data_IF_794516945662
#
_entry.id   IF_794516945662
#
_cell.length_a   1.000
_cell.length_b   1.000
_cell.length_c   1.000
_cell.angle_alpha   90.00
_cell.angle_beta   90.00
_cell.angle_gamma   90.00
#
_symmetry.space_group_name_H-M   'P 1'
#
loop_
_entity.id
_entity.type
_entity.pdbx_description
1 polymer ?
#
# COMPACT_ATOMS: atom_id res chain seq x y z
N UNK A 1 -5.24 0.40 9.41
CA UNK A 1 -4.28 -0.46 9.34
C UNK A 1 -4.46 -1.47 10.25
N UNK A 2 -4.48 -3.11 9.89
CA UNK A 2 -4.56 -4.12 10.49
C UNK A 2 -3.59 -4.40 11.12
N UNK A 3 -3.72 -5.62 12.28
CA UNK A 3 -3.34 -6.28 12.75
C UNK A 3 -1.80 -7.22 11.81
N UNK A 4 -2.38 -7.45 10.70
CA UNK A 4 -1.19 -8.68 9.66
C UNK A 4 -0.27 -7.18 9.23
N UNK A 5 -0.59 -5.68 8.84
CA UNK A 5 0.51 -5.20 8.37
C UNK A 5 1.67 -4.73 9.31
N UNK A 6 0.89 -4.56 10.52
CA UNK A 6 1.93 -4.27 12.03
C UNK A 6 3.07 -5.59 11.80
N UNK A 7 2.73 -6.62 12.23
CA UNK A 7 3.04 -7.81 12.66
C UNK A 7 4.10 -8.19 11.41
N UNK A 8 3.53 -8.00 10.28
CA UNK A 8 4.45 -8.84 8.93
C UNK A 8 5.49 -8.06 9.00
N UNK A 9 5.25 -6.26 8.75
CA UNK A 9 6.17 -5.20 8.35
C UNK A 9 7.37 -5.58 10.07
N UNK A 10 7.01 -5.87 10.90
CA UNK A 10 7.63 -5.81 12.23
C UNK A 10 8.75 -7.19 11.93
N UNK A 11 8.21 -8.06 12.26
CA UNK A 11 8.81 -9.67 11.70
C UNK A 11 10.04 -9.62 11.02
N UNK A 12 10.13 -8.68 9.82
CA UNK A 12 10.52 -8.49 9.05
C UNK A 12 11.75 -7.19 9.20
N UNK A 13 11.93 -6.87 9.84
CA UNK A 13 12.36 -5.84 10.36
C UNK A 13 12.52 -4.47 10.13
N UNK A 14 11.10 -4.13 9.67
CA UNK A 14 10.60 -3.22 8.84
C UNK A 14 10.01 -1.83 10.30
N UNK A 15 9.72 -0.50 9.35
CA UNK A 15 8.72 0.12 9.95
C UNK A 15 7.42 0.53 9.08
N UNK A 16 6.90 0.89 9.90
CA UNK A 16 5.29 1.21 9.60
C UNK A 16 5.23 2.90 9.63
N UNK A 17 4.45 3.31 8.73
CA UNK A 17 3.91 4.36 7.96
C UNK A 17 2.78 4.41 8.22
N UNK A 18 2.15 6.01 8.85
CA UNK A 18 0.89 5.95 9.01
C UNK A 18 0.28 7.14 7.69
N UNK A 19 -0.28 6.75 6.79
CA UNK A 19 -0.74 7.68 5.63
C UNK A 19 -2.32 8.79 6.79
N UNK A 20 -2.59 9.40 6.18
CA UNK A 20 -3.52 10.18 6.87
C UNK A 20 -4.83 9.96 5.46
N UNK A 21 -5.92 10.12 6.00
CA UNK A 21 -7.11 10.16 5.14
C UNK A 21 -6.53 10.78 3.75
N UNK A 22 -6.19 12.33 4.05
CA UNK A 22 -6.53 12.86 2.89
C UNK A 22 -4.83 13.06 1.99
N UNK A 23 -4.05 11.99 2.42
CA UNK A 23 -2.87 11.62 1.57
C UNK A 23 -3.29 10.43 1.08
N UNK A 24 -4.19 9.32 1.74
CA UNK A 24 -4.39 7.98 0.91
C UNK A 24 -5.40 8.40 -0.15
N UNK A 25 -6.35 9.42 -0.18
CA UNK A 25 -7.38 10.32 -1.53
C UNK A 25 -6.96 11.18 -2.34
N UNK A 26 -5.98 12.05 -1.84
CA UNK A 26 -4.97 12.86 -3.00
C UNK A 26 -3.80 12.72 -2.92
N UNK A 27 -2.68 12.66 -2.11
CA UNK A 27 -1.18 12.53 -1.98
C UNK A 27 -0.91 11.77 -1.50
N UNK A 28 -1.26 10.15 -2.14
CA UNK A 28 -0.70 9.09 -1.37
C UNK A 28 0.37 8.26 -2.55
N UNK A 29 0.72 8.80 -3.42
CA UNK A 29 2.17 8.80 -4.34
C UNK A 29 3.37 9.49 -3.53
N UNK A 30 3.11 10.69 -3.14
CA UNK A 30 3.61 11.57 -2.81
C UNK A 30 4.23 11.03 -1.46
N UNK A 31 3.01 10.26 -0.25
CA UNK A 31 3.45 9.80 1.07
C UNK A 31 4.17 8.32 0.45
N UNK A 32 3.84 7.55 -0.38
CA UNK A 32 4.98 6.48 -0.76
C UNK A 32 6.39 6.90 -1.19
N UNK A 33 6.41 7.78 -1.82
CA UNK A 33 7.68 8.62 -2.50
C UNK A 33 8.87 9.15 -1.10
N UNK A 34 8.31 10.04 -0.05
CA UNK A 34 8.33 10.63 0.66
C UNK A 34 9.21 9.15 1.94
N UNK A 35 8.19 8.62 1.62
CA UNK A 35 8.84 7.43 3.14
C UNK A 35 9.22 5.99 2.45
N UNK A 36 9.19 6.52 1.32
CA UNK A 36 9.96 5.03 0.62
C UNK A 36 9.43 3.84 0.40
N UNK A 37 7.97 3.91 0.90
CA UNK A 37 7.11 2.65 0.51
C UNK A 37 7.67 1.33 -0.13
N UNK A 38 7.98 0.57 0.29
CA UNK A 38 8.65 -0.66 -0.39
C UNK A 38 7.04 -1.86 -0.46
N UNK A 39 6.53 -1.54 0.76
CA UNK A 39 5.05 -2.48 0.67
C UNK A 39 3.95 -2.15 1.07
N UNK A 40 2.71 -1.92 0.30
CA UNK A 40 1.79 -2.09 0.53
C UNK A 40 0.47 -3.00 0.83
N UNK A 41 -0.48 -3.00 1.67
CA UNK A 41 -1.25 -3.59 1.55
C UNK A 41 -3.02 -3.05 1.61
N UNK A 42 -3.48 -3.46 0.36
CA UNK A 42 -4.41 -2.44 -0.20
C UNK A 42 -5.80 -3.39 -0.73
N UNK A 43 -6.97 -2.74 -0.83
CA UNK A 43 -8.11 -3.35 -1.96
C UNK A 43 -7.84 -2.98 -3.04
N UNK A 44 -8.31 -4.09 -3.70
CA UNK A 44 -8.25 -3.69 -5.93
C UNK A 44 -8.90 -2.71 -6.29
N UNK A 45 -9.57 -1.66 -5.46
CA UNK A 45 -9.91 -0.97 -5.56
C UNK A 45 -9.20 0.62 -5.22
N UNK A 46 -8.87 0.25 -4.13
CA UNK A 46 -7.80 0.73 -3.70
C UNK A 46 -6.45 0.93 -4.79
N UNK A 47 -6.08 -0.08 -5.20
CA UNK A 47 -4.73 -0.20 -6.11
C UNK A 47 -4.72 0.67 -7.45
N UNK A 48 -6.40 0.23 -7.90
CA UNK A 48 -6.49 1.38 -9.15
C UNK A 48 -6.97 2.71 -8.69
N UNK A 49 -6.99 3.09 -7.76
CA UNK A 49 -6.30 4.39 -7.65
C UNK A 49 -5.38 4.85 -7.25
N UNK A 50 -4.68 4.36 -7.13
CA UNK A 50 -2.81 4.47 -7.46
C UNK A 50 -2.39 4.79 -8.68
N UNK A 51 -1.67 5.63 -9.13
CA UNK A 51 -1.22 5.84 -10.90
C UNK A 51 0.16 4.59 -10.49
N UNK A 52 -0.27 3.67 -11.74
CA UNK A 52 0.82 2.88 -12.16
C UNK A 52 2.27 3.05 -12.77
N UNK A 53 2.55 3.97 -12.20
CA UNK A 53 4.30 4.73 -11.77
C UNK A 53 4.77 4.46 -10.96
N UNK A 54 4.49 3.77 -9.82
CA UNK A 54 5.13 4.33 -8.65
C UNK A 54 6.54 3.43 -8.37
N UNK A 55 7.64 4.08 -8.50
CA UNK A 55 9.08 2.97 -8.66
C UNK A 55 9.37 2.49 -7.07
N UNK A 56 8.54 3.12 -6.13
CA UNK A 56 8.88 2.57 -4.73
C UNK A 56 8.17 1.26 -4.19
N UNK A 57 7.09 1.02 -4.99
CA UNK A 57 6.62 0.00 -4.62
C UNK A 57 6.89 -0.85 -5.09
N UNK A 58 7.54 -2.17 -3.96
CA UNK A 58 7.63 -3.14 -4.60
C UNK A 58 6.77 -4.47 -4.43
N UNK A 59 6.52 -4.67 -3.55
CA UNK A 59 5.07 -5.70 -2.78
C UNK A 59 3.63 -5.05 -2.69
N UNK A 60 2.59 -5.10 -3.33
CA UNK A 60 1.58 -5.06 -3.59
C UNK A 60 1.21 -6.40 -2.72
N UNK A 61 0.35 -6.48 -1.70
CA UNK A 61 -0.82 -7.50 -1.73
C UNK A 61 -2.12 -7.09 -1.67
N UNK A 62 -3.18 -7.55 -2.27
CA UNK A 62 -4.41 -7.46 -2.14
C UNK A 62 -5.46 -8.22 -1.40
N UNK A 63 -6.17 -7.70 -0.75
CA UNK A 63 -7.46 -8.23 0.38
C UNK A 63 -8.64 -7.17 0.21
N UNK A 64 -9.56 -8.26 1.07
CA UNK A 64 -10.81 -7.79 1.46
C UNK A 64 -11.75 -7.76 0.09
N UNK A 65 -11.43 -7.90 -1.44
CA UNK A 65 -12.27 -7.58 -2.38
C UNK A 65 -11.77 -8.96 -3.21
N UNK A 66 -12.80 -8.99 -4.29
CA UNK A 66 -12.67 -10.39 -4.93
C UNK A 66 -11.17 -9.70 -6.06
N UNK A 67 -9.94 -10.53 -6.63
CA UNK A 67 -9.20 -10.07 -7.08
C UNK A 67 -10.06 -10.04 -8.37
N UNK A 68 -9.89 -8.83 -9.39
CA UNK A 68 -10.43 -9.00 -10.57
C UNK A 68 -8.87 -9.41 -11.02
N UNK A 69 -9.26 -10.78 -12.42
CA UNK A 69 -8.38 -11.61 -13.40
C UNK A 69 -7.23 -9.99 -13.98
N UNK A 70 -7.48 -8.78 -14.23
CA UNK A 70 -7.09 -8.52 -14.75
C UNK A 70 -5.43 -7.80 -13.35
N UNK A 71 -5.58 -8.27 -12.66
CA UNK A 71 -4.74 -7.41 -11.28
C UNK A 71 -3.97 -8.02 -10.85
N UNK A 72 -3.91 -9.31 -11.26
CA UNK A 72 -3.27 -10.48 -10.33
C UNK A 72 -2.27 -11.64 -11.78
#
# INVERSE_FOLDING_TARGET
MSINEIFSTLIHGGYVVWSSESDRMNNIRDFIDKNKVKTAILTPTELKMLPTNDSHLHNVVLIGEAGTDHLI
#
